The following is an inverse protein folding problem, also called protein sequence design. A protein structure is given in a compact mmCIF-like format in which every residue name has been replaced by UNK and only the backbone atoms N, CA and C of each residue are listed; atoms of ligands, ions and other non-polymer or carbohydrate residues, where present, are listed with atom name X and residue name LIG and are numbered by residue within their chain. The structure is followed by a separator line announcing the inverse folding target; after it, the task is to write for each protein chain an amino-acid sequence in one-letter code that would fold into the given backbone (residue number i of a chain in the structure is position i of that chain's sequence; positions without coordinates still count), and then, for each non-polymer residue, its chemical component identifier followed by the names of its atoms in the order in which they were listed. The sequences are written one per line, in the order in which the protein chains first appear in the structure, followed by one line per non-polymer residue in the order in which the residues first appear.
data_IF_499808697345
#
_entry.id   IF_499808697345
#
_cell.length_a   1.000
_cell.length_b   1.000
_cell.length_c   1.000
_cell.angle_alpha   90.00
_cell.angle_beta   90.00
_cell.angle_gamma   90.00
#
_symmetry.space_group_name_H-M   'P 1'
#
loop_
_entity.id
_entity.type
_entity.pdbx_description
1 polymer ?
#
# COMPACT_ATOMS: atom_id res chain seq x y z
N UNK A 1 10.18 38.88 -33.41
CA UNK A 1 9.29 38.16 -32.90
C UNK A 1 10.49 37.37 -32.05
N UNK A 2 10.39 37.98 -30.99
CA UNK A 2 11.18 37.42 -29.23
C UNK A 2 10.31 36.53 -29.36
N UNK A 3 11.16 35.08 -28.82
CA UNK A 3 10.53 33.79 -28.00
C UNK A 3 11.14 34.15 -26.66
N UNK A 4 9.16 34.92 -26.13
CA UNK A 4 9.46 34.33 -24.67
C UNK A 4 10.15 33.40 -24.45
N UNK A 5 11.44 33.38 -23.99
CA UNK A 5 11.79 31.63 -23.59
C UNK A 5 11.08 31.25 -21.97
N UNK A 6 10.03 31.77 -21.62
CA UNK A 6 9.49 31.51 -20.74
C UNK A 6 9.32 30.14 -20.44
N UNK A 7 9.57 30.06 -19.15
CA UNK A 7 10.08 28.65 -18.31
C UNK A 7 8.73 28.23 -17.95
N UNK A 8 8.53 26.85 -18.23
CA UNK A 8 7.21 26.34 -17.83
C UNK A 8 7.03 26.24 -16.36
N UNK A 9 7.93 26.12 -15.63
CA UNK A 9 7.79 26.40 -14.18
C UNK A 9 6.92 27.29 -13.74
N UNK A 10 6.22 28.55 -14.58
CA UNK A 10 5.62 29.57 -14.45
C UNK A 10 4.35 29.00 -14.19
N UNK A 11 3.98 28.17 -14.74
CA UNK A 11 2.59 27.59 -14.59
C UNK A 11 2.93 25.82 -14.06
N UNK A 12 2.49 25.91 -12.82
CA UNK A 12 2.82 24.45 -12.35
C UNK A 12 1.49 23.65 -12.51
N UNK A 13 -0.05 23.94 -12.49
CA UNK A 13 -0.84 22.98 -13.32
C UNK A 13 -0.53 22.67 -14.60
N UNK A 14 0.17 23.28 -15.57
CA UNK A 14 0.91 22.76 -16.80
C UNK A 14 2.08 20.98 -16.38
N UNK A 15 2.34 21.85 -15.41
CA UNK A 15 3.88 20.36 -14.97
C UNK A 15 2.99 19.45 -14.40
N UNK A 16 1.71 19.92 -13.73
CA UNK A 16 0.79 18.99 -12.73
C UNK A 16 0.03 17.57 -13.74
N UNK A 17 -0.51 18.24 -14.98
CA UNK A 17 -1.04 18.10 -16.24
C UNK A 17 -0.05 16.76 -16.97
N UNK A 18 1.26 17.70 -17.24
CA UNK A 18 2.13 16.66 -17.95
C UNK A 18 2.73 15.59 -17.41
N UNK A 19 2.93 15.15 -15.90
CA UNK A 19 2.82 13.95 -15.26
C UNK A 19 1.61 13.05 -14.53
N UNK A 20 0.27 13.55 -14.75
CA UNK A 20 -1.17 12.90 -15.24
C UNK A 20 -1.36 12.54 -16.23
N UNK A 21 -0.67 12.62 -17.69
CA UNK A 21 -0.63 12.59 -18.92
C UNK A 21 -1.91 13.36 -19.18
N UNK A 22 -2.51 14.46 -18.79
CA UNK A 22 -3.64 14.74 -18.82
C UNK A 22 -3.65 16.19 -20.16
N UNK A 23 -2.48 16.58 -20.58
CA UNK A 23 -2.42 17.47 -22.05
C UNK A 23 -2.67 17.13 -23.44
N UNK A 24 -3.59 17.86 -24.34
CA UNK A 24 -3.71 17.54 -25.31
C UNK A 24 -2.13 17.23 -26.18
N UNK A 25 -2.01 16.06 -26.97
CA UNK A 25 -0.78 15.62 -27.81
C UNK A 25 0.41 16.92 -28.26
N UNK A 26 -0.83 17.26 -28.62
CA UNK A 26 0.49 18.28 -29.82
C UNK A 26 0.93 19.29 -28.40
N UNK A 27 0.40 19.78 -27.17
CA UNK A 27 0.82 20.40 -25.91
C UNK A 27 2.28 19.35 -25.52
N UNK A 28 1.80 18.05 -25.46
CA UNK A 28 3.16 17.04 -25.17
C UNK A 28 3.72 16.94 -25.53
N UNK A 29 4.32 17.10 -26.88
CA UNK A 29 5.16 16.97 -27.54
C UNK A 29 6.15 18.28 -27.80
N UNK A 30 5.39 19.39 -27.50
CA UNK A 30 5.76 21.60 -27.08
C UNK A 30 6.69 20.71 -26.06
N UNK A 31 6.22 20.36 -24.84
CA UNK A 31 6.49 20.61 -23.74
C UNK A 31 7.71 19.22 -23.68
N UNK A 32 7.82 18.45 -24.17
CA UNK A 32 9.11 17.54 -24.41
C UNK A 32 10.35 17.71 -25.10
N UNK A 33 9.86 18.54 -26.59
CA UNK A 33 11.06 19.43 -27.32
C UNK A 33 11.85 20.37 -26.00
N UNK A 34 11.17 21.08 -25.04
CA UNK A 34 11.32 22.03 -24.57
C UNK A 34 12.17 21.30 -23.25
N UNK A 35 11.59 20.64 -22.95
CA UNK A 35 12.15 19.77 -21.50
C UNK A 35 13.88 19.00 -22.24
N UNK A 36 14.43 18.82 -23.35
CA UNK A 36 15.21 18.38 -24.42
C UNK A 36 16.00 19.74 -23.98
N UNK A 37 15.85 20.84 -23.76
CA UNK A 37 16.92 22.02 -23.83
C UNK A 37 17.22 22.61 -22.14
N UNK A 38 15.80 22.94 -21.54
CA UNK A 38 15.42 23.41 -20.53
C UNK A 38 16.07 22.19 -19.29
N UNK A 39 16.93 22.50 -18.76
CA UNK A 39 17.70 21.69 -17.21
C UNK A 39 16.57 22.23 -16.02
N UNK A 40 16.19 23.39 -16.22
CA UNK A 40 15.52 23.86 -15.09
C UNK A 40 13.86 23.32 -15.25
N UNK A 41 13.10 23.34 -15.98
CA UNK A 41 11.92 22.14 -16.23
C UNK A 41 11.98 21.24 -16.14
N UNK A 42 12.89 20.65 -16.39
CA UNK A 42 13.14 19.14 -16.70
C UNK A 42 13.37 18.85 -14.92
N UNK A 43 13.97 19.62 -14.18
CA UNK A 43 13.79 19.11 -12.87
C UNK A 43 12.82 19.23 -12.17
N UNK A 44 11.83 20.37 -12.43
CA UNK A 44 10.70 20.68 -11.80
C UNK A 44 9.91 19.57 -12.06
N UNK A 45 9.34 19.17 -13.47
CA UNK A 45 9.21 17.56 -13.71
C UNK A 45 9.00 16.22 -13.06
N UNK A 46 10.70 16.76 -12.66
CA UNK A 46 11.28 15.22 -12.08
C UNK A 46 10.74 15.41 -10.44
N UNK A 47 10.27 16.15 -9.59
CA UNK A 47 9.72 16.83 -8.58
C UNK A 47 8.58 16.22 -8.75
N UNK A 48 7.73 16.54 -9.32
CA UNK A 48 6.62 16.42 -9.45
C UNK A 48 6.04 14.82 -9.56
N UNK A 49 6.58 14.34 -10.62
CA UNK A 49 6.83 12.56 -11.05
C UNK A 49 7.01 12.12 -9.34
N UNK A 50 8.15 12.46 -8.48
CA UNK A 50 8.69 12.10 -7.39
C UNK A 50 6.56 12.07 -6.52
N UNK A 51 6.45 13.35 -6.33
CA UNK A 51 5.40 13.36 -5.08
C UNK A 51 3.95 12.69 -6.14
N UNK A 52 4.07 12.78 -7.27
CA UNK A 52 2.63 11.66 -8.32
C UNK A 52 3.04 10.14 -7.42
N UNK A 53 4.62 9.77 -8.04
CA UNK A 53 4.68 8.46 -7.53
C UNK A 53 4.47 8.17 -6.28
N UNK A 54 4.44 8.97 -4.82
CA UNK A 54 4.19 9.20 -3.96
C UNK A 54 2.90 9.08 -3.50
N UNK A 55 2.11 9.84 -3.57
CA UNK A 55 0.54 10.02 -3.83
C UNK A 55 0.14 8.66 -4.56
N UNK A 56 0.64 8.28 -5.55
CA UNK A 56 0.06 7.10 -6.20
C UNK A 56 0.84 5.46 -5.08
N UNK A 57 1.83 5.71 -4.24
CA UNK A 57 2.04 4.21 -3.70
C UNK A 57 1.11 4.11 -2.52
N UNK A 58 1.32 5.59 -1.48
CA UNK A 58 0.64 5.76 -0.50
C UNK A 58 -1.07 5.06 -0.39
N UNK A 59 -1.53 5.94 -2.15
CA UNK A 59 -3.31 5.25 -2.27
C UNK A 59 -3.05 3.81 -2.57
N UNK A 60 -2.38 3.24 -2.63
CA UNK A 60 -2.22 1.82 -3.40
C UNK A 60 -1.98 0.93 -1.86
N UNK A 61 -1.27 1.44 -0.71
CA UNK A 61 -1.14 0.49 0.74
C UNK A 61 -2.45 1.07 1.35
N UNK A 62 -3.03 2.34 1.15
CA UNK A 62 -4.57 2.47 2.02
C UNK A 62 -5.81 1.89 1.53
N UNK A 63 -5.50 1.31 0.04
CA UNK A 63 -6.64 0.55 -0.34
C UNK A 63 -6.17 -1.15 -0.41
N UNK A 64 -5.28 -1.18 -0.20
CA UNK A 64 -5.03 -3.21 -0.02
C UNK A 64 -5.09 -3.26 1.52
N UNK A 65 -4.84 -2.22 2.50
CA UNK A 65 -5.80 -2.00 4.15
C UNK A 65 -6.96 -2.12 4.39
N UNK A 66 -8.06 -1.27 3.23
CA UNK A 66 -9.33 -1.57 3.11
C UNK A 66 -9.78 -2.58 2.56
N UNK A 67 -9.01 -3.31 1.72
CA UNK A 67 -9.26 -4.56 0.80
C UNK A 67 -9.56 -5.78 1.42
N UNK A 68 -7.91 -5.86 2.51
CA UNK A 68 -8.14 -6.59 3.80
C UNK A 68 -9.40 -6.68 4.82
N UNK A 69 -9.49 -5.20 5.12
CA UNK A 69 -10.33 -5.37 6.31
C UNK A 69 -11.89 -5.58 6.23
N UNK A 70 -12.40 -5.56 4.32
CA UNK A 70 -13.36 -6.01 3.63
C UNK A 70 -13.62 -7.41 3.44
N UNK A 71 -12.31 -7.89 3.25
CA UNK A 71 -11.83 -9.41 2.83
C UNK A 71 -12.20 -10.26 4.19
N UNK A 72 -12.03 -9.51 5.47
CA UNK A 72 -12.02 -9.75 6.81
C UNK A 72 -13.23 -9.59 7.48
N UNK A 73 -14.29 -8.75 6.97
CA UNK A 73 -16.22 -9.04 7.50
C UNK A 73 -16.97 -9.32 6.83
N UNK A 74 -16.37 -9.50 5.28
CA UNK A 74 -17.11 -10.99 4.43
C UNK A 74 -16.40 -12.38 5.70
N UNK A 75 -17.44 -12.62 6.35
CA UNK A 75 -17.08 -14.03 6.50
C UNK A 75 -16.86 -15.21 5.52
N UNK A 76 -15.83 -15.94 5.75
CA UNK A 76 -15.67 -16.98 5.08
C UNK A 76 -16.66 -17.81 5.12
N UNK A 77 -18.03 -18.13 4.60
CA UNK A 77 -18.77 -18.79 3.55
C UNK A 77 -17.69 -19.36 2.47
N UNK A 78 -17.50 -20.18 2.98
CA UNK A 78 -16.52 -21.05 2.22
C UNK A 78 -17.86 -22.26 1.66
N UNK A 79 -18.11 -21.86 0.44
CA UNK A 79 -19.02 -22.01 -0.61
C UNK A 79 -19.02 -23.65 -0.23
N UNK A 80 -19.48 -24.78 0.49
CA UNK A 80 -19.21 -25.82 0.65
C UNK A 80 -18.76 -26.68 -0.53
N UNK A 81 -17.47 -26.99 -0.72
CA UNK A 81 -17.36 -27.34 -2.49
C UNK A 81 -17.72 -29.12 -2.64
N UNK A 82 -17.98 -29.55 -0.99
CA UNK A 82 -18.74 -30.90 -1.13
C UNK A 82 -19.71 -30.75 -1.67
N UNK A 83 -20.82 -29.71 -1.32
CA UNK A 83 -21.99 -29.56 -2.14
C UNK A 83 -22.09 -29.36 -3.51
N UNK A 84 -21.25 -28.13 -4.08
CA UNK A 84 -20.67 -28.01 -5.40
C UNK A 84 -20.31 -29.57 -6.21
N UNK A 85 -19.33 -29.95 -5.65
CA UNK A 85 -19.26 -31.34 -5.99
C UNK A 85 -20.56 -32.27 -6.20
N UNK A 86 -20.85 -32.54 -4.98
CA UNK A 86 -22.26 -33.47 -5.50
C UNK A 86 -23.09 -33.01 -6.24
N UNK A 87 -23.25 -31.69 -6.36
CA UNK A 87 -24.15 -31.47 -7.42
C UNK A 87 -24.08 -31.49 -8.91
N UNK A 88 -22.58 -31.32 -8.92
CA UNK A 88 -21.92 -31.58 -10.18
C UNK A 88 -21.42 -33.49 -10.41
N UNK A 89 -21.26 -34.26 -9.47
CA UNK A 89 -21.59 -35.80 -9.51
C UNK A 89 -23.10 -35.72 -9.99
N UNK A 90 -24.17 -35.52 -9.30
CA UNK A 90 -25.37 -35.57 -9.74
C UNK A 90 -25.66 -35.67 -11.17
N UNK A 91 -25.06 -34.31 -11.86
CA UNK A 91 -25.44 -33.79 -13.23
C UNK A 91 -25.17 -34.64 -14.18
N UNK A 92 -23.30 -35.39 -13.83
CA UNK A 92 -23.16 -36.08 -14.47
C UNK A 92 -23.56 -37.27 -14.57
N UNK A 93 -24.14 -38.32 -13.35
CA UNK A 93 -25.02 -39.46 -13.30
C UNK A 93 -25.95 -38.86 -13.77
N UNK A 94 -26.95 -38.15 -13.89
CA UNK A 94 -28.02 -38.08 -14.73
C UNK A 94 -28.17 -37.92 -16.17
N UNK A 95 -26.57 -37.32 -16.84
CA UNK A 95 -26.51 -37.06 -18.00
C UNK A 95 -26.09 -38.82 -18.19
N UNK A 96 -25.01 -39.22 -17.50
CA UNK A 96 -25.04 -41.06 -17.85
C UNK A 96 -25.61 -41.92 -18.25
N UNK A 97 -26.73 -41.68 -17.10
CA UNK A 97 -28.13 -42.48 -17.09
C UNK A 97 -28.86 -42.23 -18.59
N UNK A 98 -29.42 -40.84 -18.87
CA UNK A 98 -29.74 -40.22 -19.97
C UNK A 98 -29.26 -40.86 -21.16
N UNK A 99 -27.72 -40.93 -21.27
CA UNK A 99 -27.33 -41.78 -22.85
C UNK A 99 -27.22 -42.70 -22.54
N UNK A 100 -26.93 -43.20 -21.62
CA UNK A 100 -27.35 -44.79 -21.43
C UNK A 100 -28.90 -45.52 -21.82
N UNK A 101 -29.80 -44.86 -21.03
CA UNK A 101 -31.34 -45.18 -21.54
C UNK A 101 -31.63 -44.83 -23.40
N UNK A 102 -30.98 -43.83 -23.64
CA UNK A 102 -31.23 -43.25 -24.86
C UNK A 102 -29.92 -44.39 -25.82
N UNK A 103 -28.77 -44.43 -25.58
CA UNK A 103 -28.07 -45.85 -26.51
C UNK A 103 -29.00 -47.03 -26.75
N UNK A 104 -29.46 -47.77 -25.43
CA UNK A 104 -30.04 -49.07 -25.12
C UNK A 104 -31.38 -49.29 -25.70
N UNK A 105 -32.51 -47.84 -25.37
CA UNK A 105 -33.50 -48.04 -25.58
C UNK A 105 -34.33 -48.07 -27.39
N UNK A 106 -33.02 -48.13 -28.04
CA UNK A 106 -33.01 -47.62 -29.92
C UNK A 106 -33.66 -49.19 -30.42
N UNK A 107 -33.20 -50.01 -29.07
CA UNK A 107 -33.25 -52.19 -29.87
C UNK A 107 -34.29 -52.27 -29.82
N UNK A 108 -35.76 -51.48 -29.55
CA UNK A 108 -37.01 -52.09 -30.13
C UNK A 108 -37.74 -51.35 -30.89
N UNK A 109 -37.23 -51.69 -32.35
CA UNK A 109 -38.25 -51.20 -33.67
C UNK A 109 -39.54 -52.34 -33.24
N UNK A 110 -40.36 -52.45 -32.34
CA UNK A 110 -41.17 -53.87 -31.90
C UNK A 110 -42.65 -52.78 -32.39
N UNK A 111 -42.94 -53.64 -33.90
CA UNK A 111 -43.82 -53.98 -34.63
C UNK A 111 -45.72 -53.74 -34.21
N UNK A 112 -45.49 -52.60 -35.52
CA UNK A 112 -46.72 -51.67 -35.21
C UNK A 112 -47.97 -52.59 -35.98
N UNK A 113 -48.76 -52.60 -34.43
CA UNK A 113 -50.12 -53.46 -34.42
C UNK A 113 -50.92 -52.12 -35.02
N UNK A 114 -51.61 -52.66 -35.88
CA UNK A 114 -52.53 -52.00 -37.28
C UNK A 114 -54.18 -52.68 -36.43
N UNK A 115 -54.23 -51.75 -35.61
CA UNK A 115 -55.59 -51.87 -35.54
C UNK A 115 -56.32 -50.55 -36.26
N UNK A 116 -57.62 -50.91 -37.13
CA UNK A 116 -58.14 -50.11 -38.09
C UNK A 116 -59.19 -49.52 -37.49
N UNK A 117 -59.45 -48.29 -37.89
CA UNK A 117 -60.30 -47.21 -37.88
C UNK A 117 -61.67 -47.37 -37.75
N UNK A 118 -62.05 -46.63 -36.61
CA UNK A 118 -63.01 -45.42 -37.27
C UNK A 118 -63.31 -44.30 -36.66
N UNK A 119 -63.64 -43.30 -37.66
CA UNK A 119 -63.89 -42.26 -37.43
C UNK A 119 -65.31 -41.19 -37.59
N UNK A 120 -65.55 -40.31 -37.16
CA UNK A 120 -66.75 -39.37 -37.61
C UNK A 120 -66.05 -37.97 -37.06
N UNK A 121 -65.51 -37.67 -38.26
CA UNK A 121 -65.07 -36.26 -38.97
C UNK A 121 -66.81 -34.82 -38.32
N UNK A 122 -66.27 -34.28 -37.64
CA UNK A 122 -67.05 -32.92 -37.87
C UNK A 122 -66.75 -31.92 -36.93
N UNK A 123 -66.28 -30.60 -37.17
CA UNK A 123 -66.20 -29.50 -37.97
C UNK A 123 -66.83 -28.38 -36.41
N UNK A 124 -66.05 -27.48 -36.20
CA UNK A 124 -66.47 -26.70 -35.28
C UNK A 124 -65.44 -25.46 -35.30
N UNK A 125 -65.20 -24.25 -35.64
CA UNK A 125 -64.43 -23.25 -35.45
C UNK A 125 -66.24 -22.09 -34.96
N UNK A 126 -65.29 -21.10 -34.39
CA UNK A 126 -64.19 -20.07 -33.96
C UNK A 126 -64.17 -20.01 -32.02
N UNK A 127 -63.50 -19.24 -31.37
CA UNK A 127 -63.04 -17.74 -31.71
C UNK A 127 -61.81 -17.18 -30.51
N UNK A 128 -60.94 -16.50 -30.95
CA UNK A 128 -59.92 -15.79 -29.82
C UNK A 128 -60.56 -15.35 -28.79
N UNK A 129 -59.77 -15.19 -26.96
CA UNK A 129 -59.66 -14.44 -26.50
C UNK A 129 -58.52 -14.19 -25.83
N UNK A 130 -57.77 -12.88 -26.28
CA UNK A 130 -58.07 -11.92 -25.38
C UNK A 130 -57.70 -11.64 -23.68
N UNK A 131 -56.97 -11.56 -23.42
CA UNK A 131 -56.25 -10.81 -22.05
C UNK A 131 -54.81 -11.21 -21.90
N UNK A 132 -54.40 -9.50 -22.34
CA UNK A 132 -53.27 -9.28 -21.85
C UNK A 132 -53.22 -7.55 -21.96
N UNK A 133 -53.10 -7.14 -20.92
CA UNK A 133 -52.91 -5.53 -20.54
C UNK A 133 -51.87 -5.02 -19.04
N UNK A 134 -51.71 -3.87 -18.87
CA UNK A 134 -50.57 -3.42 -19.66
C UNK A 134 -49.41 -3.06 -19.13
N UNK A 135 -48.28 -2.56 -19.34
CA UNK A 135 -47.81 -1.92 -18.72
C UNK A 135 -46.81 -0.69 -20.01
N UNK A 136 -46.97 0.76 -19.69
CA UNK A 136 -46.82 1.70 -20.19
C UNK A 136 -45.33 1.98 -20.47
N UNK A 137 -45.17 2.48 -21.80
CA UNK A 137 -43.65 3.79 -21.89
C UNK A 137 -44.40 5.01 -22.75
N UNK A 138 -43.77 5.62 -22.22
CA UNK A 138 -44.68 7.34 -22.92
C UNK A 138 -42.56 7.29 -23.75
N UNK A 139 -43.06 7.72 -24.96
CA UNK A 139 -43.50 8.87 -25.54
C UNK A 139 -42.43 9.99 -25.80
N UNK A 140 -41.74 10.09 -26.40
CA UNK A 140 -40.78 11.30 -26.69
C UNK A 140 -39.82 11.00 -28.02
N UNK A 141 -39.76 12.39 -28.85
CA UNK A 141 -39.83 11.73 -30.34
C UNK A 141 -38.95 12.95 -31.23
N UNK A 142 -38.70 12.22 -32.75
CA UNK A 142 -37.83 13.46 -33.80
C UNK A 142 -36.71 13.51 -33.46
N UNK A 143 -35.95 13.48 -34.49
CA UNK A 143 -35.88 13.56 -35.83
C UNK A 143 -34.98 13.24 -36.70
N UNK A 144 -35.18 12.99 -38.11
CA UNK A 144 -34.26 13.40 -39.59
C UNK A 144 -32.41 12.76 -39.60
N UNK A 145 -32.21 12.94 -40.80
CA UNK A 145 -31.26 12.99 -41.40
C UNK A 145 -30.02 12.20 -40.99
N UNK A 146 -30.00 11.98 -42.53
CA UNK A 146 -28.36 11.13 -42.80
C UNK A 146 -27.54 12.09 -42.80
N UNK A 147 -26.39 12.27 -42.97
CA UNK A 147 -25.25 12.31 -44.25
C UNK A 147 -24.35 11.31 -44.16
N UNK A 148 -23.64 11.13 -45.32
CA UNK A 148 -23.01 10.07 -44.89
C UNK A 148 -21.10 10.91 -45.69
N UNK A 149 -20.23 10.55 -44.58
CA UNK A 149 -18.87 10.36 -45.03
C UNK A 149 -18.13 9.25 -44.85
N UNK A 150 -17.76 8.42 -45.91
CA UNK A 150 -16.60 7.42 -45.98
C UNK A 150 -15.33 8.49 -45.66
N UNK A 151 -14.49 8.12 -44.63
CA UNK A 151 -13.47 8.45 -44.54
C UNK A 151 -12.30 7.01 -44.31
N UNK A 152 -11.57 6.80 -45.15
CA UNK A 152 -10.83 6.20 -45.29
C UNK A 152 -9.83 6.20 -44.02
N UNK A 153 -9.90 5.45 -42.73
CA UNK A 153 -8.77 5.39 -42.45
C UNK A 153 -7.86 3.90 -42.69
N UNK A 154 -6.81 4.64 -43.02
CA UNK A 154 -5.35 3.37 -43.72
C UNK A 154 -4.73 2.35 -42.10
N UNK A 155 -4.95 1.20 -42.32
CA UNK A 155 -3.60 0.66 -41.04
C UNK A 155 -2.81 0.89 -41.21
N UNK A 156 -2.30 1.55 -40.33
CA UNK A 156 -0.89 1.14 -40.79
C UNK A 156 -0.04 -0.52 -40.35
N UNK A 157 0.49 -0.76 -41.65
CA UNK A 157 1.42 -2.11 -41.29
C UNK A 157 1.64 -3.09 -39.92
N UNK A 158 1.07 -4.11 -39.92
CA UNK A 158 1.08 -4.61 -38.35
C UNK A 158 2.44 -5.49 -38.05
N UNK A 159 3.66 -4.94 -38.65
CA UNK A 159 4.80 -5.83 -38.56
C UNK A 159 5.12 -5.00 -37.43
N UNK A 160 5.40 -4.08 -36.93
CA UNK A 160 6.53 -3.44 -35.98
C UNK A 160 5.88 -3.83 -34.48
N UNK A 161 4.75 -3.91 -34.47
CA UNK A 161 3.97 -4.40 -32.92
C UNK A 161 4.39 -5.32 -31.91
N UNK A 162 4.66 -6.46 -32.45
CA UNK A 162 5.50 -7.47 -31.85
C UNK A 162 6.10 -7.27 -31.37
N UNK A 163 7.63 -6.51 -31.85
CA UNK A 163 8.91 -6.03 -31.28
C UNK A 163 8.81 -5.01 -29.87
N UNK A 164 7.78 -4.69 -30.17
CA UNK A 164 7.40 -3.76 -28.83
C UNK A 164 6.74 -4.70 -27.77
N UNK A 165 5.58 -5.84 -27.82
CA UNK A 165 5.31 -6.21 -26.95
C UNK A 165 6.38 -6.97 -26.11
N UNK A 166 7.52 -7.80 -27.14
CA UNK A 166 8.49 -8.74 -26.50
C UNK A 166 9.66 -8.10 -26.03
N UNK A 167 10.00 -6.58 -26.18
CA UNK A 167 10.41 -5.65 -25.44
C UNK A 167 9.65 -5.26 -23.28
N UNK A 168 8.14 -5.10 -23.62
CA UNK A 168 7.77 -4.79 -22.35
C UNK A 168 7.68 -5.67 -21.87
N UNK A 169 7.23 -7.39 -22.12
CA UNK A 169 7.24 -8.45 -21.40
C UNK A 169 9.05 -8.84 -20.52
N UNK A 170 10.29 -8.04 -21.04
CA UNK A 170 11.27 -8.53 -20.52
C UNK A 170 11.51 -7.52 -19.90
N UNK A 171 11.25 -5.78 -19.53
CA UNK A 171 11.02 -5.12 -18.87
C UNK A 171 10.14 -5.28 -17.41
N UNK A 172 9.44 -5.99 -17.55
CA UNK A 172 8.09 -6.43 -16.67
C UNK A 172 8.78 -7.79 -15.86
N UNK A 173 9.34 -8.80 -16.40
CA UNK A 173 9.98 -9.73 -15.84
C UNK A 173 11.55 -9.72 -15.23
N UNK A 174 12.10 -8.67 -15.97
CA UNK A 174 13.72 -7.49 -14.94
C UNK A 174 12.91 -6.91 -13.50
N UNK A 175 11.65 -6.21 -13.71
CA UNK A 175 11.02 -5.47 -12.73
C UNK A 175 10.85 -6.38 -11.69
N UNK A 176 10.05 -7.64 -12.22
CA UNK A 176 9.81 -8.93 -10.71
C UNK A 176 11.00 -9.22 -10.61
N UNK A 177 12.01 -9.29 -10.95
CA UNK A 177 13.26 -10.19 -10.52
C UNK A 177 14.08 -9.34 -9.40
N UNK A 178 13.70 -7.64 -8.98
CA UNK A 178 13.51 -6.58 -9.29
C UNK A 178 12.74 -6.45 -7.65
N UNK A 179 11.43 -6.37 -8.22
CA UNK A 179 10.48 -6.36 -7.00
C UNK A 179 10.25 -7.93 -5.53
N UNK A 180 10.89 -8.75 -6.74
CA UNK A 180 11.38 -10.13 -5.80
C UNK A 180 12.63 -9.82 -4.61
N UNK A 181 12.98 -8.61 -4.80
CA UNK A 181 13.68 -8.08 -3.43
C UNK A 181 13.12 -7.04 -2.73
N UNK A 182 11.55 -6.86 -2.72
CA UNK A 182 11.52 -6.63 -1.63
C UNK A 182 11.86 -6.78 -0.45
N UNK A 183 11.89 -5.83 0.53
CA UNK A 183 12.32 -5.44 1.92
C UNK A 183 13.19 -7.04 2.96
N UNK A 184 13.88 -7.79 2.91
CA UNK A 184 14.17 -8.68 4.32
C UNK A 184 14.36 -7.65 5.56
N UNK A 185 13.92 -6.42 5.67
CA UNK A 185 14.20 -5.49 6.78
C UNK A 185 13.24 -6.45 8.37
N UNK A 186 11.88 -7.08 8.39
CA UNK A 186 11.79 -7.67 9.23
C UNK A 186 12.22 -9.30 9.58
N UNK A 187 12.71 -9.98 8.80
CA UNK A 187 13.34 -10.93 8.77
C UNK A 187 14.23 -10.73 9.66
N UNK A 188 15.51 -9.74 9.22
CA UNK A 188 16.37 -9.63 10.51
C UNK A 188 16.18 -9.02 12.13
N UNK A 189 14.75 -8.61 12.30
CA UNK A 189 14.29 -8.52 13.21
C UNK A 189 13.79 -9.69 14.37
N UNK A 190 12.85 -10.81 13.60
CA UNK A 190 13.08 -11.87 14.08
C UNK A 190 14.58 -13.05 14.71
N UNK A 191 15.04 -12.69 13.40
CA UNK A 191 16.52 -13.45 13.38
C UNK A 191 17.73 -13.13 14.47
N UNK A 192 17.49 -12.08 15.68
CA UNK A 192 18.47 -11.63 16.34
C UNK A 192 17.58 -11.34 18.05
N UNK A 193 16.24 -12.23 17.77
CA UNK A 193 15.67 -11.31 19.36
C UNK A 193 16.04 -12.76 19.99
N UNK A 194 16.59 -13.13 20.42
CA UNK A 194 17.45 -13.96 21.51
C UNK A 194 17.46 -13.25 22.93
N UNK A 195 16.55 -12.50 23.20
CA UNK A 195 16.35 -11.30 24.05
C UNK A 195 16.46 -12.16 25.65
N UNK A 196 17.85 -11.69 26.50
CA UNK A 196 17.43 -12.20 27.54
C UNK A 196 16.92 -11.31 28.97
N UNK A 197 15.45 -11.80 28.49
CA UNK A 197 14.16 -10.45 29.52
C UNK A 197 14.54 -11.09 30.97
N UNK A 198 15.74 -10.57 31.52
CA UNK A 198 15.81 -10.90 32.74
C UNK A 198 15.28 -9.75 33.58
N UNK A 199 14.18 -9.83 34.02
CA UNK A 199 13.42 -8.98 34.87
C UNK A 199 11.95 -9.30 34.82
N UNK A 200 11.60 -9.49 36.37
CA UNK A 200 10.40 -9.92 36.68
C UNK A 200 9.32 -8.83 36.83
N UNK A 201 8.05 -8.57 36.40
CA UNK A 201 7.47 -7.91 36.09
C UNK A 201 6.68 -7.62 37.50
N UNK A 202 7.49 -6.50 37.60
CA UNK A 202 6.28 -5.84 38.92
C UNK A 202 5.58 -4.56 38.09
N UNK A 203 4.59 -4.10 39.03
CA UNK A 203 4.19 -2.85 37.73
C UNK A 203 4.65 -1.78 37.88
N UNK A 204 5.83 -1.14 38.39
CA UNK A 204 6.58 -0.27 37.95
C UNK A 204 8.49 -0.91 37.73
N UNK A 205 8.04 -1.50 36.48
CA UNK A 205 8.99 -2.44 35.98
C UNK A 205 9.78 -1.80 35.19
N UNK A 206 11.20 -1.28 35.20
CA UNK A 206 11.84 -0.87 34.23
C UNK A 206 12.36 -1.71 33.01
N UNK A 207 11.92 -1.56 31.90
CA UNK A 207 12.31 -2.17 30.71
C UNK A 207 13.16 -1.97 30.40
N UNK A 208 14.51 -2.30 30.15
CA UNK A 208 15.42 -1.71 28.68
C UNK A 208 15.68 -2.75 27.61
N UNK A 209 15.24 -2.00 26.49
CA UNK A 209 15.34 -2.75 24.95
C UNK A 209 16.38 -2.42 24.43
N UNK A 210 17.04 -3.11 23.22
CA UNK A 210 17.46 -2.64 22.05
C UNK A 210 16.83 -2.41 21.05
N UNK A 211 16.57 -1.02 20.91
CA UNK A 211 16.53 -0.47 19.47
C UNK A 211 17.20 -0.43 18.49
N UNK A 212 17.32 -0.89 17.15
CA UNK A 212 18.07 -1.08 15.91
C UNK A 212 17.79 -0.17 15.10
N UNK A 213 18.83 1.08 14.32
CA UNK A 213 18.55 1.87 13.63
C UNK A 213 18.60 1.44 12.47
N UNK A 214 16.92 1.71 11.88
CA UNK A 214 16.68 1.50 10.50
C UNK A 214 16.89 1.97 9.58
N UNK A 215 17.86 1.62 8.88
CA UNK A 215 18.44 2.51 7.55
C UNK A 215 17.33 2.52 6.37
N UNK A 216 16.76 3.98 6.23
CA UNK A 216 15.92 4.32 5.25
C UNK A 216 16.54 4.73 3.67
N UNK A 217 16.56 2.88 2.84
CA UNK A 217 17.41 2.99 2.00
C UNK A 217 16.87 3.88 0.64
N UNK A 218 16.22 4.66 0.53
CA UNK A 218 15.65 5.81 -0.22
C UNK A 218 16.57 6.93 -0.38
N UNK A 219 17.39 7.31 0.35
CA UNK A 219 18.21 9.02 0.49
C UNK A 219 19.58 8.45 -1.03
N UNK A 220 19.26 8.46 -2.04
CA UNK A 220 19.25 8.60 -3.01
C UNK A 220 20.77 9.96 -2.87
N UNK A 221 22.11 9.52 -3.63
CA UNK A 221 22.97 10.01 -2.34
C UNK A 221 23.36 11.45 -2.86
N UNK A 222 22.53 12.10 -2.36
CA UNK A 222 22.69 13.38 -3.17
C UNK A 222 24.09 13.97 -2.66
N UNK A 223 24.93 14.57 -3.38
CA UNK A 223 26.15 15.29 -4.10
C UNK A 223 26.82 15.54 -3.17
N UNK A 224 28.33 15.35 -2.69
CA UNK A 224 28.94 15.31 -1.47
C UNK A 224 29.01 16.94 -1.20
N UNK A 225 28.39 17.20 0.04
CA UNK A 225 28.40 18.16 0.38
C UNK A 225 29.96 19.36 0.48
N UNK A 226 30.22 19.73 -0.43
CA UNK A 226 31.62 20.90 -0.42
C UNK A 226 32.67 21.24 1.01
N UNK A 227 33.56 20.26 1.16
CA UNK A 227 34.25 20.58 2.31
C UNK A 227 34.61 21.93 3.29
N UNK A 228 34.89 22.84 2.61
CA UNK A 228 34.85 24.14 2.88
C UNK A 228 33.68 24.44 3.93
N UNK A 229 32.13 24.21 4.22
CA UNK A 229 30.97 24.09 4.50
C UNK A 229 30.50 23.23 5.21
N UNK A 230 31.58 21.56 5.55
CA UNK A 230 31.15 21.50 6.91
C UNK A 230 32.43 21.46 8.12
N UNK A 231 33.45 22.17 7.81
CA UNK A 231 34.01 22.87 9.03
C UNK A 231 33.84 24.03 9.61
N UNK A 232 32.88 25.37 8.69
CA UNK A 232 32.04 26.19 9.35
C UNK A 232 31.03 25.42 10.46
N UNK A 233 30.02 24.55 9.68
CA UNK A 233 29.15 24.27 10.57
C UNK A 233 29.34 23.10 11.90
N UNK A 234 30.65 22.38 11.74
CA UNK A 234 30.86 21.75 12.54
C UNK A 234 31.62 22.56 14.02
N UNK A 235 32.38 23.46 13.61
CA UNK A 235 32.98 24.93 14.96
C UNK A 235 31.60 25.52 15.46
N UNK A 236 30.73 26.01 14.67
CA UNK A 236 29.44 26.53 15.29
C UNK A 236 28.31 25.59 16.05
N UNK A 237 28.02 24.63 16.06
CA UNK A 237 27.86 23.27 16.56
C UNK A 237 28.66 22.99 17.74
N UNK A 238 29.84 22.99 17.80
CA UNK A 238 30.39 22.49 18.83
C UNK A 238 30.26 23.72 20.46
N UNK A 239 29.80 24.73 19.96
CA UNK A 239 30.15 25.66 20.92
C UNK A 239 28.58 25.72 21.46
N UNK A 240 27.24 25.75 20.52
CA UNK A 240 26.18 25.33 21.03
C UNK A 240 25.73 24.00 21.59
N UNK A 241 26.38 22.76 21.67
CA UNK A 241 26.70 21.87 22.34
C UNK A 241 27.11 21.49 23.46
N UNK A 242 28.12 23.03 23.74
CA UNK A 242 28.35 22.82 25.05
C UNK A 242 27.12 23.41 25.80
N UNK A 243 26.69 23.76 25.64
CA UNK A 243 25.05 25.02 26.62
C UNK A 243 24.15 23.91 26.51
N UNK A 244 23.76 23.35 25.81
CA UNK A 244 22.97 22.08 25.68
C UNK A 244 22.96 20.85 26.48
N UNK A 245 24.38 20.66 26.90
CA UNK A 245 24.56 19.52 27.78
C UNK A 245 24.17 19.18 28.90
N UNK A 246 23.35 20.17 29.31
CA UNK A 246 22.96 20.34 30.87
C UNK A 246 21.10 20.28 30.86
N UNK A 247 20.85 19.79 29.87
CA UNK A 247 19.45 20.25 29.65
C UNK A 247 18.98 18.66 28.87
N UNK A 248 18.41 17.82 30.20
CA UNK A 248 17.63 16.59 29.65
C UNK A 248 16.29 17.06 29.11
N UNK A 249 16.55 17.34 27.73
CA UNK A 249 15.07 17.37 26.65
C UNK A 249 14.11 16.42 26.85
N UNK A 250 12.86 16.51 27.73
CA UNK A 250 11.69 16.02 27.68
C UNK A 250 10.36 16.72 26.85
N UNK A 251 9.87 15.82 25.79
CA UNK A 251 9.11 15.82 25.10
C UNK A 251 7.71 15.28 25.38
N UNK A 252 6.85 15.72 25.45
CA UNK A 252 4.96 14.64 25.57
C UNK A 252 4.69 14.40 24.51
N UNK A 253 4.87 13.33 23.91
CA UNK A 253 4.45 13.08 22.16
C UNK A 253 3.12 12.33 22.47
N UNK A 254 1.98 13.32 22.28
CA UNK A 254 0.44 12.57 22.12
C UNK A 254 0.43 12.21 21.12
N UNK A 255 0.25 10.81 20.64
CA UNK A 255 0.20 9.85 20.00
C UNK A 255 -1.46 9.90 19.58
N UNK A 256 -1.77 10.80 18.31
CA UNK A 256 -3.26 10.81 18.13
C UNK A 256 -3.68 9.88 17.00
N UNK A 257 -3.70 8.61 17.68
CA UNK A 257 -3.96 7.76 17.01
C UNK A 257 -5.37 6.83 17.65
N UNK A 258 -6.41 5.98 17.32
CA UNK A 258 -7.33 5.72 17.93
C UNK A 258 -7.34 4.84 19.39
N UNK A 259 -6.63 4.90 19.72
CA UNK A 259 -6.18 4.51 21.07
C UNK A 259 -4.73 5.44 21.53
N UNK A 260 -5.19 6.67 22.34
CA UNK A 260 -4.84 8.38 22.84
C UNK A 260 -4.03 7.30 24.06
N UNK A 261 -2.79 6.68 23.97
CA UNK A 261 -1.51 6.19 24.31
C UNK A 261 -0.74 7.66 25.14
N UNK A 262 -0.73 8.14 26.11
CA UNK A 262 0.43 9.48 26.49
C UNK A 262 1.98 8.56 26.02
N UNK A 263 2.76 9.25 25.58
CA UNK A 263 4.10 8.66 25.45
C UNK A 263 4.95 9.96 25.25
N UNK A 264 5.81 9.79 26.33
CA UNK A 264 6.59 10.73 26.42
C UNK A 264 8.10 10.26 26.03
N UNK A 265 9.03 11.03 25.17
CA UNK A 265 10.19 10.94 24.62
C UNK A 265 11.00 11.86 25.22
N UNK A 266 12.64 11.24 25.80
CA UNK A 266 13.33 11.80 26.47
C UNK A 266 14.58 11.26 26.11
N UNK A 267 15.13 12.08 26.03
CA UNK A 267 17.30 11.51 25.62
C UNK A 267 18.19 11.97 26.35
N UNK A 268 19.16 10.81 26.53
CA UNK A 268 19.60 11.11 27.91
C UNK A 268 21.09 10.73 26.63
N UNK A 269 21.95 11.47 26.80
CA UNK A 269 23.71 11.05 26.31
C UNK A 269 23.79 9.74 26.79
N UNK A 270 24.71 9.19 26.25
CA UNK A 270 25.43 7.30 25.91
C UNK A 270 26.28 7.10 27.34
N UNK A 271 26.88 8.75 27.58
CA UNK A 271 27.47 8.54 29.39
C UNK A 271 26.92 8.76 30.50
N UNK A 272 25.41 8.25 30.37
CA UNK A 272 24.48 8.03 31.03
C UNK A 272 24.25 6.84 31.47
N UNK A 273 24.54 6.23 30.41
CA UNK A 273 24.51 4.57 30.84
C UNK A 273 25.15 3.85 31.36
N UNK A 274 24.94 2.63 32.20
CA UNK A 274 25.75 2.18 32.93
C UNK A 274 27.27 1.44 32.40
N UNK A 275 28.34 1.43 32.76
CA UNK A 275 29.58 1.07 32.02
C UNK A 275 29.31 -0.35 31.20
N UNK A 276 28.96 -1.29 31.61
CA UNK A 276 28.35 -2.37 30.76
C UNK A 276 27.71 -2.13 29.74
N UNK A 277 26.87 -1.40 29.69
CA UNK A 277 25.62 -0.93 28.31
C UNK A 277 26.56 0.02 27.47
N UNK A 278 27.70 0.90 27.78
CA UNK A 278 28.23 1.97 26.76
C UNK A 278 29.72 0.87 26.80
N UNK A 279 29.90 -0.28 27.10
CA UNK A 279 30.67 -0.97 26.47
C UNK A 279 29.65 -1.85 25.30
N UNK A 280 28.84 -2.29 25.47
CA UNK A 280 27.77 -2.89 24.43
C UNK A 280 26.74 -2.27 23.25
N UNK A 281 27.13 -0.44 23.64
CA UNK A 281 27.01 0.33 22.86
C UNK A 281 28.00 0.40 21.89
N UNK A 282 29.12 0.64 22.10
CA UNK A 282 30.47 0.90 21.22
C UNK A 282 30.71 -0.78 20.38
N UNK A 283 30.16 -1.84 20.83
CA UNK A 283 30.54 -2.88 20.60
C UNK A 283 29.46 -3.45 19.25
N UNK A 284 27.88 -3.11 19.42
CA UNK A 284 26.96 -2.95 18.66
C UNK A 284 26.62 -1.55 18.00
N UNK A 285 27.62 -1.48 17.11
CA UNK A 285 27.24 -0.37 15.65
C UNK A 285 25.44 -0.22 15.26
N UNK A 286 24.77 0.90 15.85
CA UNK A 286 23.53 0.78 15.22
C UNK A 286 22.77 0.35 15.48
N UNK A 287 22.68 0.12 17.21
CA UNK A 287 21.86 0.10 18.16
C UNK A 287 21.73 1.13 19.30
N UNK A 288 20.80 1.70 20.09
CA UNK A 288 20.09 2.80 20.67
C UNK A 288 19.55 1.37 21.80
N UNK A 289 20.69 2.23 23.09
CA UNK A 289 19.60 1.57 24.01
C UNK A 289 18.61 2.40 24.52
N UNK A 290 17.74 1.71 24.97
CA UNK A 290 16.39 2.69 25.48
C UNK A 290 15.97 1.97 26.72
N UNK A 291 15.65 3.08 28.04
CA UNK A 291 14.85 2.13 28.69
C UNK A 291 13.32 2.93 28.96
N UNK A 292 12.45 2.10 28.98
CA UNK A 292 11.30 2.18 29.10
C UNK A 292 10.79 1.93 30.16
N UNK A 293 9.86 3.28 30.76
CA UNK A 293 9.20 3.30 31.91
C UNK A 293 7.76 3.34 32.16
N UNK A 294 7.30 2.89 33.07
CA UNK A 294 5.77 3.71 32.90
C UNK A 294 5.43 4.36 34.33
N UNK A 295 5.01 5.87 33.91
CA UNK A 295 5.06 6.50 34.93
C UNK A 295 3.77 7.02 35.51
N UNK A 296 2.83 6.69 36.07
CA UNK A 296 1.26 6.67 36.09
C UNK A 296 0.33 5.93 34.79
N UNK A 297 -0.62 7.08 34.13
CA UNK A 297 -0.75 6.38 32.93
C UNK A 297 0.28 6.76 31.78
N UNK A 298 1.04 6.93 32.36
CA UNK A 298 2.24 7.52 31.09
C UNK A 298 3.15 6.37 30.44
N UNK A 299 3.54 6.30 29.31
CA UNK A 299 5.39 5.63 28.99
C UNK A 299 5.61 6.46 28.74
N UNK A 300 7.03 6.37 29.41
CA UNK A 300 7.95 7.63 29.37
C UNK A 300 9.68 6.49 28.10
N UNK A 301 9.47 6.95 27.24
CA UNK A 301 10.69 6.27 26.64
C UNK A 301 12.17 7.46 26.88
N UNK A 302 13.19 6.83 27.18
CA UNK A 302 14.30 7.63 27.40
C UNK A 302 15.74 6.79 25.95
N UNK A 303 15.51 7.20 25.28
CA UNK A 303 17.13 7.32 24.35
C UNK A 303 18.07 7.41 25.00
N UNK A 304 19.03 6.69 24.29
CA UNK A 304 20.32 6.95 25.02
C UNK A 304 21.71 7.52 23.90
N UNK A 305 21.63 8.60 23.33
CA UNK A 305 22.04 8.63 22.25
C UNK A 305 23.68 9.73 22.13
N UNK A 306 24.52 9.30 21.41
CA UNK A 306 25.70 9.54 21.58
C UNK A 306 25.78 11.54 21.05
N UNK A 307 24.61 11.30 20.10
CA UNK A 307 25.02 12.99 20.22
C UNK A 307 23.36 13.45 20.61
N UNK A 308 22.83 14.46 21.18
CA UNK A 308 21.70 14.53 21.28
C UNK A 308 20.87 15.33 20.20
N UNK A 309 19.57 14.86 20.09
CA UNK A 309 18.67 15.58 18.53
C UNK A 309 18.52 17.19 19.04
N UNK A 310 18.58 18.37 18.70
CA UNK A 310 18.07 19.09 18.76
C UNK A 310 15.96 19.56 18.92
N UNK A 311 15.78 20.62 19.55
CA UNK A 311 14.69 20.75 20.21
C UNK A 311 13.36 20.58 19.11
N UNK A 312 13.49 20.89 17.75
CA UNK A 312 12.67 20.66 16.68
C UNK A 312 13.05 19.32 16.14
N UNK A 313 13.80 18.51 15.86
CA UNK A 313 14.14 17.39 15.75
C UNK A 313 13.38 16.08 16.47
N UNK A 314 13.27 16.96 18.00
CA UNK A 314 12.29 15.95 19.21
C UNK A 314 11.17 16.20 18.63
N UNK A 315 10.46 17.46 18.65
CA UNK A 315 9.80 18.29 18.64
C UNK A 315 8.31 17.42 17.01
N UNK A 316 9.20 17.20 16.25
CA UNK A 316 8.96 16.45 15.15
C UNK A 316 9.36 14.83 15.21
N UNK A 317 9.41 14.38 15.82
CA UNK A 317 9.98 12.96 16.45
C UNK A 317 8.15 12.40 16.41
N UNK A 318 8.32 10.94 15.70
CA UNK A 318 6.90 10.39 15.28
C UNK A 318 6.86 8.95 16.00
N UNK A 319 6.30 8.10 16.68
CA UNK A 319 6.44 6.89 17.34
C UNK A 319 4.54 6.07 16.77
N UNK A 320 5.16 5.11 16.15
CA UNK A 320 4.31 4.45 15.00
C UNK A 320 4.69 2.82 15.77
N UNK A 321 3.39 1.70 15.68
CA UNK A 321 2.90 0.94 16.46
C UNK A 321 2.68 0.06 15.17
N UNK A 322 3.49 -0.37 14.67
CA UNK A 322 3.32 -1.50 13.71
C UNK A 322 2.67 -2.86 14.00
N UNK A 323 2.58 -3.26 14.80
CA UNK A 323 2.19 -4.54 15.60
C UNK A 323 2.44 -4.51 17.25
N UNK A 324 1.08 -5.46 17.83
CA UNK A 324 1.53 -5.04 19.55
C UNK A 324 2.59 -5.43 20.26
N UNK A 325 3.85 -5.78 19.87
CA UNK A 325 5.17 -6.08 19.86
C UNK A 325 6.17 -5.25 19.22
N UNK A 326 5.98 -4.11 18.49
CA UNK A 326 6.41 -3.32 17.97
C UNK A 326 6.71 -2.40 18.24
N UNK A 327 7.77 -1.69 18.01
CA UNK A 327 8.01 0.14 18.61
C UNK A 327 8.55 0.85 16.99
N UNK A 328 8.16 1.80 16.06
CA UNK A 328 9.31 2.32 15.13
C UNK A 328 8.99 4.09 15.77
N UNK A 329 10.01 4.41 16.21
CA UNK A 329 10.42 6.18 16.72
C UNK A 329 10.88 6.73 15.77
N UNK A 330 10.63 7.61 15.45
CA UNK A 330 11.21 8.21 13.59
C UNK A 330 11.51 9.75 13.94
N UNK A 331 12.33 10.38 13.51
CA UNK A 331 13.39 11.44 13.97
C UNK A 331 14.04 12.39 13.16
N UNK A 332 13.91 13.16 12.40
CA UNK A 332 14.67 13.60 11.04
C UNK A 332 14.91 12.86 10.00
N UNK A 333 16.07 12.24 9.49
CA UNK A 333 16.47 11.09 8.61
C UNK A 333 16.58 9.57 9.46
N UNK A 334 16.35 9.62 10.55
CA UNK A 334 16.45 8.55 11.32
C UNK A 334 15.52 7.51 11.43
N UNK A 335 15.19 6.02 11.66
CA UNK A 335 14.23 5.42 12.40
C UNK A 335 14.93 4.54 13.38
N UNK A 336 14.42 4.48 14.45
CA UNK A 336 14.96 3.33 15.30
C UNK A 336 13.27 2.10 15.33
N UNK A 337 14.11 0.65 15.06
CA UNK A 337 12.57 -0.28 15.45
C UNK A 337 13.36 -0.68 16.69
N UNK A 338 12.44 -1.21 17.71
CA UNK A 338 12.24 -1.87 18.95
C UNK A 338 11.51 -2.89 18.96
N UNK A 339 11.76 -3.88 19.36
CA UNK A 339 10.95 -5.26 19.64
C UNK A 339 10.66 -5.04 21.19
N UNK A 340 9.42 -5.49 21.87
CA UNK A 340 8.90 -4.71 23.20
C UNK A 340 8.29 -6.21 23.89
N UNK A 341 8.76 -6.84 24.82
CA UNK A 341 8.00 -7.62 25.35
C UNK A 341 6.62 -7.66 24.92
N UNK A 342 5.90 -8.97 24.89
CA UNK A 342 4.23 -8.95 24.78
C UNK A 342 3.35 -8.59 25.62
N UNK A 343 2.46 -7.91 25.48
CA UNK A 343 1.40 -7.24 26.57
C UNK A 343 2.02 -6.27 27.02
N UNK A 344 3.28 -5.48 26.81
CA UNK A 344 4.45 -4.05 27.19
C UNK A 344 2.95 -3.27 26.72
N UNK A 345 2.06 -3.30 25.34
CA UNK A 345 1.54 -1.99 24.43
C UNK A 345 0.22 -2.54 25.07
N UNK A 346 -0.51 -3.52 25.64
CA UNK A 346 -1.76 -3.58 26.23
C UNK A 346 -2.04 -2.31 27.49
N UNK A 347 -2.47 -1.33 27.11
CA UNK A 347 -3.03 -0.59 28.61
C UNK A 347 -3.74 -1.41 29.32
N UNK A 348 -3.26 -1.24 31.14
CA UNK A 348 -3.89 -1.74 32.00
C UNK A 348 -4.98 -1.43 31.98
N UNK A 349 -6.25 -1.83 31.40
CA UNK A 349 -7.54 -1.08 31.49
C UNK A 349 -7.99 -0.89 33.07
N UNK A 350 -7.52 -0.01 33.52
CA UNK A 350 -8.01 0.37 34.96
C UNK A 350 -9.73 0.57 35.03
N UNK A 351 -9.99 -0.75 35.29
CA UNK A 351 -11.24 -1.12 35.65
C UNK A 351 -11.62 0.20 36.57
N UNK A 352 -12.84 1.04 36.05
CA UNK A 352 -13.19 2.22 37.22
C UNK A 352 -14.03 1.80 38.74
N UNK A 353 -13.20 2.18 39.69
CA UNK A 353 -13.75 1.51 40.90
C UNK A 353 -14.88 2.04 40.88
N UNK A 354 -16.29 1.14 41.56
CA UNK A 354 -17.69 1.45 41.82
C UNK A 354 -17.75 1.54 43.32
#
# INVERSE_FOLDING_TARGET
MERDDGHWTDNPEMIERFVLHELNPDKLNELEDHLRVCEVCKKAVRSEQIVVAGIRKSGRERFKIELRKKLAEVPEERAPWDSIMAAAAVVVILFSLAYYNRWFTTQEPGISNTVIAQAPRQQGEPEPSLKSEPATPLSGPTEARRESFASRVDQPSRTMASKAIAAADKLADEERQQQSKAPTVMTELDRSADVGALSSAGENADLWVEGKILTTQHEEPQAAPSMAKKEARSRMASEAAKDARMRSNELRVQQHNVQSQNLTLRQQNTTELAPQQQIQQKTKPGVVFTKIQRVDDETQLTLYLDSLLDENELANARIETPTSDSLIVSFSNQRIGYRLPEGWNRQVQVKPAK
#
